data_IF_090960743301
#
_entry.id   IF_090960743301
#
_cell.length_a   1.000
_cell.length_b   1.000
_cell.length_c   1.000
_cell.angle_alpha   90.00
_cell.angle_beta   90.00
_cell.angle_gamma   90.00
#
_symmetry.space_group_name_H-M   'P 1'
#
loop_
_entity.id
_entity.type
_entity.pdbx_description
1 polymer ?
#
# COMPACT_ATOMS: atom_id res chain seq x y z
N UNK A 1 15.15 1.26 -19.68
CA UNK A 1 15.70 2.13 -18.50
C UNK A 1 15.63 2.02 -17.55
N UNK A 2 16.16 2.82 -16.66
CA UNK A 2 16.62 1.83 -15.22
C UNK A 2 15.36 2.68 -14.12
N UNK A 3 15.03 2.01 -13.30
CA UNK A 3 14.74 3.06 -12.44
C UNK A 3 14.87 4.34 -11.75
N UNK A 4 16.53 4.23 -11.78
CA UNK A 4 17.23 5.75 -11.74
C UNK A 4 17.20 6.73 -12.75
N UNK A 5 16.82 6.27 -14.29
CA UNK A 5 16.73 7.49 -15.34
C UNK A 5 15.13 7.81 -14.70
N UNK A 6 14.26 6.62 -14.77
CA UNK A 6 12.59 7.02 -13.87
C UNK A 6 12.23 8.05 -12.86
N UNK A 7 13.15 7.99 -11.84
CA UNK A 7 13.68 8.78 -10.83
C UNK A 7 13.90 9.95 -11.12
N UNK A 8 15.19 10.26 -12.26
CA UNK A 8 15.51 11.62 -12.53
C UNK A 8 14.41 12.28 -13.82
N UNK A 9 13.34 11.76 -14.04
CA UNK A 9 12.10 12.07 -15.19
C UNK A 9 10.90 12.89 -14.04
N UNK A 10 11.41 11.77 -12.71
CA UNK A 10 10.38 12.07 -12.42
C UNK A 10 10.65 13.25 -11.20
N UNK A 11 11.59 13.56 -10.31
CA UNK A 11 12.17 14.35 -10.16
C UNK A 11 12.27 16.00 -10.83
N UNK A 12 11.21 16.39 -11.00
CA UNK A 12 10.73 17.47 -11.33
C UNK A 12 11.72 18.89 -11.26
N UNK A 13 11.80 18.97 -9.83
CA UNK A 13 11.95 20.29 -9.33
C UNK A 13 14.31 19.34 -8.87
N UNK A 14 14.14 18.44 -8.77
CA UNK A 14 15.77 18.00 -8.58
C UNK A 14 15.97 17.82 -7.11
N UNK A 15 15.19 18.20 -6.42
CA UNK A 15 15.32 17.93 -4.87
C UNK A 15 15.88 16.31 -4.29
N UNK A 16 15.67 15.48 -4.97
CA UNK A 16 16.73 14.39 -4.99
C UNK A 16 15.23 13.29 -4.28
N UNK A 17 14.32 13.87 -3.97
CA UNK A 17 12.87 13.03 -3.62
C UNK A 17 11.46 13.44 -4.14
N UNK A 18 10.36 12.84 -4.32
CA UNK A 18 9.46 12.00 -5.17
C UNK A 18 8.33 12.89 -4.14
N UNK A 19 7.60 13.85 -4.59
CA UNK A 19 6.64 14.38 -4.14
C UNK A 19 5.91 13.82 -4.78
N UNK A 20 3.81 14.03 -3.79
CA UNK A 20 2.99 13.47 -4.49
C UNK A 20 2.42 13.78 -5.85
N UNK A 21 2.34 15.06 -6.46
CA UNK A 21 2.23 15.46 -7.41
C UNK A 21 3.20 14.96 -8.63
N UNK A 22 4.71 14.85 -8.07
CA UNK A 22 5.18 14.62 -8.93
C UNK A 22 4.92 12.78 -9.08
N UNK A 23 4.73 11.97 -8.51
CA UNK A 23 4.18 10.75 -8.46
C UNK A 23 3.03 10.87 -9.28
N UNK A 24 1.71 11.58 -8.91
CA UNK A 24 1.13 11.56 -9.57
C UNK A 24 1.20 11.56 -11.16
N UNK A 25 1.99 13.35 -11.60
CA UNK A 25 2.18 13.00 -12.50
C UNK A 25 2.96 11.95 -13.48
N UNK A 26 3.94 11.06 -12.83
CA UNK A 26 4.45 9.87 -13.46
C UNK A 26 3.24 8.95 -14.01
N UNK A 27 2.59 8.63 -13.25
CA UNK A 27 1.12 7.68 -13.41
C UNK A 27 0.34 8.61 -14.28
N UNK A 28 0.06 9.80 -14.53
CA UNK A 28 -0.87 10.65 -15.34
C UNK A 28 -0.17 10.21 -16.93
N UNK A 29 0.99 10.92 -17.01
CA UNK A 29 1.62 10.60 -18.53
C UNK A 29 1.67 9.17 -18.90
N UNK A 30 1.35 8.31 -18.65
CA UNK A 30 0.98 6.74 -18.54
C UNK A 30 -0.40 6.93 -18.98
N UNK A 31 -0.86 7.41 -20.45
CA UNK A 31 -2.35 7.60 -20.69
C UNK A 31 -3.04 6.63 -20.20
N UNK A 32 -3.44 5.70 -19.53
CA UNK A 32 -4.40 5.21 -19.09
C UNK A 32 -5.00 5.76 -17.45
N UNK A 33 -6.10 6.47 -18.30
CA UNK A 33 -6.92 7.20 -17.86
C UNK A 33 -7.79 6.58 -16.76
N UNK A 34 -7.54 5.80 -15.87
CA UNK A 34 -8.00 4.76 -15.30
C UNK A 34 -7.61 4.26 -13.73
N UNK A 35 -6.57 4.77 -13.49
CA UNK A 35 -6.55 4.66 -12.15
C UNK A 35 -6.86 5.69 -11.39
N UNK A 36 -7.48 5.49 -10.09
CA UNK A 36 -8.48 6.86 -9.21
C UNK A 36 -7.24 7.59 -8.60
N UNK A 37 -7.47 8.50 -8.43
CA UNK A 37 -6.56 9.05 -7.41
C UNK A 37 -6.31 8.64 -5.94
N UNK A 38 -7.26 8.26 -5.30
CA UNK A 38 -7.60 7.44 -4.19
C UNK A 38 -6.45 6.57 -3.75
N UNK A 39 -6.56 5.95 -5.30
CA UNK A 39 -5.44 4.48 -5.05
C UNK A 39 -4.22 4.90 -5.52
N UNK A 40 -3.73 6.09 -5.83
CA UNK A 40 -1.89 6.40 -6.06
C UNK A 40 -1.87 6.74 -5.08
N UNK A 41 -2.78 7.72 -3.95
CA UNK A 41 -2.69 8.11 -2.76
C UNK A 41 -2.73 7.28 -1.68
N UNK A 42 -3.46 6.04 -1.78
CA UNK A 42 -2.73 4.93 -1.05
C UNK A 42 -1.02 4.33 -1.24
N UNK A 43 -1.14 3.80 -2.79
CA UNK A 43 0.42 3.22 -2.77
C UNK A 43 1.50 4.40 -2.68
N UNK A 44 1.20 6.16 -2.30
CA UNK A 44 2.14 6.58 -1.77
C UNK A 44 2.19 6.78 -0.69
N UNK A 45 1.30 6.74 0.07
CA UNK A 45 1.44 6.87 1.49
C UNK A 45 1.60 5.80 2.28
N UNK A 46 1.55 4.25 1.51
CA UNK A 46 2.09 3.12 2.18
C UNK A 46 3.77 3.35 1.50
N UNK A 47 4.16 3.73 0.36
CA UNK A 47 5.74 3.72 0.13
C UNK A 47 6.36 4.59 1.23
N UNK A 48 5.77 6.14 1.27
CA UNK A 48 6.57 6.43 2.14
C UNK A 48 6.61 6.28 3.63
N UNK A 49 7.28 5.43 3.97
CA UNK A 49 7.97 4.61 5.49
C UNK A 49 7.90 5.82 6.23
N UNK A 50 8.79 6.75 6.19
CA UNK A 50 9.00 8.14 6.87
C UNK A 50 7.72 8.93 7.43
N UNK A 51 6.93 8.80 7.01
CA UNK A 51 5.87 9.76 6.80
C UNK A 51 5.83 11.39 6.28
N UNK A 52 7.12 11.38 5.70
CA UNK A 52 7.45 12.95 5.17
C UNK A 52 7.03 13.58 4.24
N UNK A 53 6.31 12.50 3.52
CA UNK A 53 5.15 13.64 2.58
C UNK A 53 5.69 13.34 1.15
N UNK A 54 7.31 12.68 1.07
CA UNK A 54 8.46 12.59 0.21
C UNK A 54 8.78 11.41 -0.48
N UNK A 55 8.94 10.44 -1.29
CA UNK A 55 9.52 9.27 -1.30
C UNK A 55 10.98 9.87 -2.30
N UNK A 56 11.72 8.96 -1.27
CA UNK A 56 13.60 8.93 -1.38
C UNK A 56 13.26 7.94 -2.56
N UNK A 57 14.56 7.73 -3.35
CA UNK A 57 14.95 6.98 -3.99
C UNK A 57 14.90 5.38 -3.83
N UNK A 58 15.23 4.95 -2.55
CA UNK A 58 15.05 3.55 -2.54
C UNK A 58 13.48 3.19 -2.19
N UNK A 59 12.62 4.64 -1.88
CA UNK A 59 11.26 4.28 -1.39
C UNK A 59 10.75 4.38 -2.19
N UNK A 60 11.15 4.90 -3.92
CA UNK A 60 10.06 4.77 -4.99
C UNK A 60 10.88 3.85 -5.77
N UNK A 61 12.00 3.22 -5.50
CA UNK A 61 12.64 1.76 -6.30
C UNK A 61 11.38 0.51 -5.46
N UNK A 62 11.38 0.67 -4.40
CA UNK A 62 10.77 -0.67 -3.75
C UNK A 62 9.44 -0.71 -4.50
N UNK A 63 8.10 0.72 -4.64
CA UNK A 63 7.47 0.79 -4.91
C UNK A 63 7.46 0.38 -6.47
N UNK A 64 8.03 0.49 -7.44
CA UNK A 64 8.50 0.54 -8.91
C UNK A 64 8.64 -0.98 -9.46
N UNK A 65 9.45 -1.92 -8.19
CA UNK A 65 9.58 -3.22 -7.79
C UNK A 65 8.48 -4.10 -8.18
N UNK A 66 7.24 -3.66 -6.87
CA UNK A 66 6.24 -4.38 -6.87
C UNK A 66 5.42 -4.24 -7.63
N UNK A 67 5.55 -2.71 -8.37
CA UNK A 67 3.88 -2.37 -9.28
C UNK A 67 4.17 -3.06 -10.39
N UNK A 68 5.88 -3.32 -11.05
CA UNK A 68 6.06 -4.21 -12.23
C UNK A 68 5.41 -5.22 -12.23
N UNK A 69 5.23 -5.92 -10.70
CA UNK A 69 4.55 -7.60 -11.04
C UNK A 69 2.88 -7.03 -10.65
N UNK A 70 2.50 -6.23 -11.17
CA UNK A 70 0.92 -6.19 -11.35
C UNK A 70 0.40 -5.77 -12.65
N UNK A 71 0.19 -7.00 -13.37
CA UNK A 71 0.17 -7.10 -14.88
C UNK A 71 -1.82 -6.45 -15.47
N UNK A 72 -2.34 -6.14 -13.95
CA UNK A 72 -4.26 -6.04 -14.19
C UNK A 72 -3.87 -4.63 -12.90
N UNK A 73 -4.76 -3.71 -13.26
CA UNK A 73 -5.61 -2.38 -12.22
C UNK A 73 -6.63 -2.74 -11.85
N UNK A 74 -7.04 -4.14 -11.25
CA UNK A 74 -8.05 -4.68 -10.91
C UNK A 74 -7.95 -3.98 -8.79
N UNK A 75 -8.46 -3.69 -8.20
CA UNK A 75 -8.56 -3.89 -7.11
C UNK A 75 -8.25 -4.82 -6.17
N UNK A 76 -8.06 -6.38 -6.58
CA UNK A 76 -7.25 -7.18 -6.22
C UNK A 76 -5.26 -7.02 -6.42
N UNK A 77 -5.62 -6.54 -7.48
CA UNK A 77 -4.22 -6.14 -7.69
C UNK A 77 -3.09 -4.85 -7.12
N UNK A 78 -4.38 -3.96 -6.45
CA UNK A 78 -3.50 -2.84 -5.74
C UNK A 78 -3.88 -3.31 -4.74
N UNK A 79 -4.54 -4.25 -3.57
CA UNK A 79 -4.22 -4.80 -2.69
C UNK A 79 -3.29 -5.66 -2.37
N UNK A 80 -2.77 -6.62 -3.48
CA UNK A 80 -1.31 -7.28 -3.79
C UNK A 80 -0.06 -6.39 -3.79
N UNK A 81 -0.25 -5.05 -4.18
CA UNK A 81 0.77 -4.45 -4.36
C UNK A 81 0.83 -3.77 -2.43
N UNK A 82 -0.56 -3.13 -2.27
CA UNK A 82 -0.42 -2.71 -0.39
C UNK A 82 0.50 -3.60 0.08
N UNK A 83 -0.23 -4.82 0.12
CA UNK A 83 0.22 -6.13 0.87
C UNK A 83 1.96 -6.37 1.21
N UNK A 84 2.67 -6.07 -0.06
CA UNK A 84 3.93 -6.17 -0.37
C UNK A 84 4.80 -4.97 0.00
N UNK A 85 4.59 -3.79 -0.31
CA UNK A 85 4.59 -2.37 0.30
C UNK A 85 4.72 -2.48 1.63
N UNK A 86 3.82 -3.39 2.22
CA UNK A 86 3.72 -3.13 4.31
C UNK A 86 4.41 -4.53 4.82
N UNK A 87 4.80 -5.48 3.99
CA UNK A 87 5.64 -6.66 4.40
C UNK A 87 7.19 -6.40 3.90
N UNK A 88 7.38 -5.56 5.20
CA UNK A 88 8.77 -4.89 4.54
C UNK A 88 9.63 -5.56 4.65
N UNK A 89 10.02 -6.71 5.41
CA UNK A 89 10.75 -7.88 5.83
C UNK A 89 10.56 -9.38 4.79
N UNK A 90 9.62 -8.61 3.88
CA UNK A 90 9.66 -9.80 2.65
C UNK A 90 8.85 -11.75 3.22
N UNK A 91 8.22 -11.40 4.16
CA UNK A 91 8.10 -12.74 4.91
C UNK A 91 6.52 -13.60 4.79
N UNK A 92 5.94 -12.65 3.59
CA UNK A 92 4.82 -13.19 2.62
C UNK A 92 3.67 -13.12 4.00
N UNK A 93 3.85 -12.71 5.10
CA UNK A 93 2.45 -12.82 5.55
C UNK A 93 2.55 -11.43 7.08
N UNK A 94 1.35 -11.25 7.05
CA UNK A 94 1.44 -9.58 8.12
C UNK A 94 1.58 -9.58 9.74
N UNK A 95 2.18 -9.02 10.41
CA UNK A 95 2.96 -8.79 11.63
C UNK A 95 1.86 -7.58 12.13
N UNK A 96 1.60 -7.68 13.32
CA UNK A 96 0.57 -6.63 14.24
C UNK A 96 1.20 -4.97 13.72
N UNK A 97 2.69 -5.11 13.47
CA UNK A 97 3.75 -3.81 13.35
C UNK A 97 3.56 -3.47 11.84
N UNK A 98 3.26 -4.16 11.29
CA UNK A 98 3.21 -3.89 9.47
C UNK A 98 1.43 -3.83 9.32
N UNK A 99 0.23 -4.18 10.01
CA UNK A 99 -1.11 -4.18 10.07
C UNK A 99 -0.64 -2.62 10.60
N UNK A 100 -0.37 -2.31 11.74
CA UNK A 100 -0.53 -1.30 12.40
C UNK A 100 -0.32 0.20 11.55
N UNK A 101 0.87 -0.60 10.91
CA UNK A 101 1.63 1.05 10.09
C UNK A 101 0.27 1.15 8.55
N UNK A 102 -0.56 -0.26 8.21
CA UNK A 102 -1.55 -0.25 7.18
C UNK A 102 -2.43 -0.02 7.62
N UNK A 103 -3.09 0.50 8.83
CA UNK A 103 -3.85 0.80 9.57
C UNK A 103 -3.90 2.56 9.30
N UNK A 104 -2.77 2.95 9.63
CA UNK A 104 -2.47 4.05 9.42
C UNK A 104 -2.48 4.77 8.68
N UNK A 105 -2.19 4.37 7.36
CA UNK A 105 -2.28 5.05 5.88
C UNK A 105 -3.90 4.63 5.74
N UNK A 106 -4.49 4.09 5.87
CA UNK A 106 -6.02 3.90 5.74
C UNK A 106 -6.35 4.90 6.55
N UNK A 107 -6.07 5.92 7.36
CA UNK A 107 -6.18 6.80 8.16
C UNK A 107 -7.03 6.48 9.08
N UNK A 108 -6.73 5.02 9.81
CA UNK A 108 -7.57 4.49 11.06
C UNK A 108 -7.27 4.46 12.12
N UNK A 109 -6.51 4.89 13.11
CA UNK A 109 -6.04 4.48 14.45
C UNK A 109 -6.95 3.46 15.24
N UNK A 110 -6.35 2.36 15.23
CA UNK A 110 -6.49 0.93 15.95
C UNK A 110 -5.20 1.19 16.93
N UNK A 111 -5.83 0.95 17.83
CA UNK A 111 -5.11 0.33 19.31
C UNK A 111 -4.63 -0.84 19.28
N UNK A 112 -3.95 -1.58 19.91
CA UNK A 112 -2.48 -2.99 19.89
C UNK A 112 -4.47 -3.98 20.41
N UNK A 113 -5.30 -3.84 21.04
CA UNK A 113 -6.41 -4.74 21.37
C UNK A 113 -7.00 -4.84 19.89
N UNK A 114 -7.36 -3.85 18.88
CA UNK A 114 -7.99 -3.79 17.71
C UNK A 114 -7.49 -4.39 16.80
N UNK A 115 -5.80 -4.03 16.43
CA UNK A 115 -5.29 -4.92 15.64
C UNK A 115 -5.18 -5.83 15.94
N UNK A 116 -4.97 -6.45 17.60
CA UNK A 116 -5.02 -8.16 17.27
C UNK A 116 -6.51 -8.37 17.27
N UNK A 117 -7.69 -7.93 17.64
CA UNK A 117 -8.59 -8.24 16.85
C UNK A 117 -8.88 -8.68 15.31
N UNK A 118 -8.24 -7.33 14.86
CA UNK A 118 -8.39 -7.15 13.37
C UNK A 118 -7.32 -8.62 12.48
N UNK A 119 -6.37 -8.65 12.95
CA UNK A 119 -5.77 -9.69 12.53
C UNK A 119 -6.40 -11.01 12.74
N UNK A 120 -7.11 -11.65 14.17
CA UNK A 120 -7.82 -12.48 14.24
C UNK A 120 -8.82 -13.07 13.52
N UNK A 121 -9.38 -11.36 12.78
CA UNK A 121 -10.74 -11.28 11.85
C UNK A 121 -10.08 -11.85 10.18
N UNK A 122 -8.76 -11.20 9.81
CA UNK A 122 -8.59 -11.84 8.75
C UNK A 122 -7.85 -12.84 8.47
N UNK A 123 -7.41 -13.20 9.29
CA UNK A 123 -6.99 -15.15 9.24
C UNK A 123 -8.09 -15.85 9.52
N UNK A 124 -8.13 -16.36 8.19
CA UNK A 124 -9.18 -17.20 7.64
C UNK A 124 -9.42 -18.86 8.29
N UNK A 125 -8.02 -19.17 8.26
CA UNK A 125 -7.93 -20.61 8.40
C UNK A 125 -7.46 -20.74 9.72
N UNK A 126 -7.20 -19.92 10.06
CA UNK A 126 -6.67 -19.64 11.88
C UNK A 126 -5.62 -20.47 11.87
N UNK A 127 -3.87 -20.31 11.37
CA UNK A 127 -3.27 -20.52 10.72
C UNK A 127 -1.96 -19.41 11.81
N UNK A 128 -2.76 -18.41 12.40
CA UNK A 128 -1.74 -17.36 13.20
C UNK A 128 -1.51 -16.05 12.72
N UNK A 129 -1.37 -16.67 11.41
CA UNK A 129 -0.58 -15.50 10.45
C UNK A 129 -1.66 -15.34 9.24
N UNK A 130 -1.54 -13.78 8.59
CA UNK A 130 -2.41 -13.08 7.78
C UNK A 130 -1.68 -13.20 6.37
N UNK A 131 -1.89 -14.37 5.41
CA UNK A 131 -1.16 -13.88 4.18
C UNK A 131 -1.82 -13.00 3.63
N UNK A 132 -0.96 -12.57 2.03
CA UNK A 132 -1.84 -12.20 1.12
C UNK A 132 -3.40 -12.80 0.84
N UNK A 133 -4.03 -13.92 0.64
CA UNK A 133 -4.68 -14.59 0.06
C UNK A 133 -6.13 -14.33 1.30
N UNK A 134 -5.40 -14.10 2.48
CA UNK A 134 -6.55 -13.90 3.79
C UNK A 134 -6.81 -12.32 4.08
N UNK A 135 -5.28 -11.44 3.22
CA UNK A 135 -5.87 -10.27 2.92
C UNK A 135 -6.40 -9.84 2.00
N UNK A 136 -6.66 -10.13 0.43
CA UNK A 136 -7.59 -10.56 -0.61
C UNK A 136 -9.10 -11.04 -0.36
N UNK A 137 -8.80 -11.80 0.65
CA UNK A 137 -10.55 -12.17 0.97
C UNK A 137 -11.25 -11.15 2.06
N UNK A 138 -10.03 -10.66 2.66
CA UNK A 138 -11.03 -9.61 3.80
C UNK A 138 -10.99 -8.52 3.28
N UNK A 139 -10.15 -7.65 2.18
CA UNK A 139 -10.49 -6.43 1.13
C UNK A 139 -11.68 -6.53 0.41
N UNK A 140 -11.36 -7.63 -0.49
CA UNK A 140 -12.74 -8.11 -1.88
C UNK A 140 -13.59 -8.53 -1.13
N UNK A 141 -14.22 -9.43 -0.19
CA UNK A 141 -15.60 -9.29 -0.02
C UNK A 141 -16.04 -8.21 0.46
N UNK A 142 -17.29 -8.18 -0.69
CA UNK A 142 -18.24 -7.18 -0.64
C UNK A 142 -18.70 -7.05 0.77
N UNK A 143 -18.61 -7.51 1.76
CA UNK A 143 -19.16 -7.48 3.22
C UNK A 143 -18.88 -6.46 4.40
N UNK A 144 -17.56 -6.40 3.47
CA UNK A 144 -16.36 -5.29 4.43
C UNK A 144 -16.41 -3.80 4.76
N UNK A 145 -16.88 -3.32 3.97
CA UNK A 145 -17.18 -2.03 4.36
C UNK A 145 -17.90 -1.45 5.33
N UNK A 146 -18.03 -2.32 6.13
CA UNK A 146 -19.37 -2.28 7.88
C UNK A 146 -17.79 -2.42 8.78
N UNK A 147 -17.00 -3.80 8.30
CA UNK A 147 -16.53 -3.97 9.91
C UNK A 147 -14.79 -3.60 10.17
N UNK A 148 -14.28 -2.75 9.47
CA UNK A 148 -13.56 -1.69 9.38
C UNK A 148 -14.77 -0.86 10.42
N UNK A 149 -15.44 -0.34 10.11
CA UNK A 149 -16.08 1.02 11.11
C UNK A 149 -16.60 0.43 11.97
N UNK A 150 -16.69 -1.19 11.91
CA UNK A 150 -17.52 -1.86 13.94
C UNK A 150 -16.36 -1.75 14.77
N UNK A 151 -14.68 -1.25 14.11
CA UNK A 151 -13.43 -1.08 15.13
C UNK A 151 -13.74 0.42 15.59
N UNK A 152 -15.10 0.92 15.52
CA UNK A 152 -15.38 2.77 15.79
C UNK A 152 -16.23 2.32 16.36
N UNK A 153 -17.32 1.27 17.26
CA UNK A 153 -18.24 1.50 18.06
C UNK A 153 -18.61 0.33 19.18
#
# INVERSE_FOLDING_TARGET
MSLAEEFEELDTDHNGLINYNEFLNAFKDNKDEKVDNQHLKMVFDMANIEENGFLTSNEFVHVMTNLDEVEDKSDRSLYTLLFHLIDDDNSGTLEINELARFMRVLKTELNEEELKTALSAMDSDSDGKVDLEDTLKFFLSDNQRNKLIFIHF
#
